data_IF_080659857364
#
_entry.id   IF_080659857364
#
_cell.length_a   1.000
_cell.length_b   1.000
_cell.length_c   1.000
_cell.angle_alpha   90.00
_cell.angle_beta   90.00
_cell.angle_gamma   90.00
#
_symmetry.space_group_name_H-M   'P 1'
#
loop_
_entity.id
_entity.type
_entity.pdbx_description
1 polymer ?
#
# COMPACT_ATOMS: atom_id res chain seq x y z
N UNK A 1 -39.73 -25.58 43.74
CA UNK A 1 -39.56 -25.16 42.53
C UNK A 1 -39.03 -24.13 41.42
N UNK A 2 -37.69 -24.39 41.55
CA UNK A 2 -36.74 -23.14 41.34
C UNK A 2 -35.74 -23.62 41.11
N UNK A 3 -35.31 -24.46 39.74
CA UNK A 3 -34.06 -25.37 39.38
C UNK A 3 -33.69 -25.44 38.13
N UNK A 4 -34.83 -25.21 37.31
CA UNK A 4 -34.28 -25.18 35.56
C UNK A 4 -33.65 -23.81 35.08
N UNK A 5 -33.40 -22.51 35.37
CA UNK A 5 -33.13 -21.68 35.25
C UNK A 5 -31.37 -21.78 35.40
N UNK A 6 -30.50 -22.19 36.34
CA UNK A 6 -29.45 -21.88 36.53
C UNK A 6 -28.47 -22.86 35.67
N UNK A 7 -29.15 -24.16 35.43
CA UNK A 7 -28.80 -24.67 34.58
C UNK A 7 -28.23 -24.92 33.20
N UNK A 8 -29.31 -23.84 32.55
CA UNK A 8 -29.57 -22.97 31.02
C UNK A 8 -28.39 -21.81 30.68
N UNK A 9 -28.27 -21.18 32.10
CA UNK A 9 -27.04 -20.79 32.10
C UNK A 9 -25.66 -21.19 32.14
N UNK A 10 -25.48 -21.85 33.06
CA UNK A 10 -24.03 -22.45 32.69
C UNK A 10 -23.83 -23.42 31.48
N UNK A 11 -24.57 -23.99 30.76
CA UNK A 11 -24.57 -24.38 29.41
C UNK A 11 -24.39 -23.18 28.81
N UNK A 12 -24.75 -22.60 28.98
CA UNK A 12 -24.46 -21.12 27.70
C UNK A 12 -23.17 -20.19 28.39
N UNK A 13 -22.85 -20.58 29.33
CA UNK A 13 -21.55 -20.31 29.71
C UNK A 13 -20.02 -21.00 29.16
N UNK A 14 -20.30 -22.16 29.60
CA UNK A 14 -19.62 -23.36 28.95
C UNK A 14 -19.43 -23.34 27.47
N UNK A 15 -20.84 -23.10 26.88
CA UNK A 15 -20.45 -23.02 24.60
C UNK A 15 -19.66 -21.99 24.57
N UNK A 16 -20.09 -20.71 25.39
CA UNK A 16 -18.92 -19.81 25.17
C UNK A 16 -17.71 -19.67 25.48
N UNK A 17 -17.13 -20.78 26.67
CA UNK A 17 -15.76 -20.51 27.24
C UNK A 17 -15.28 -21.64 25.92
N UNK A 18 -15.74 -22.65 25.53
CA UNK A 18 -16.01 -23.75 24.97
C UNK A 18 -15.65 -23.11 23.37
N UNK A 19 -16.33 -22.27 23.06
CA UNK A 19 -15.75 -21.35 21.74
C UNK A 19 -14.78 -20.76 21.68
N UNK A 20 -14.56 -19.56 22.78
CA UNK A 20 -13.46 -18.67 22.94
C UNK A 20 -12.21 -19.67 22.78
N UNK A 21 -12.29 -20.92 23.64
CA UNK A 21 -10.85 -22.21 23.80
C UNK A 21 -10.81 -22.43 21.88
N UNK A 22 -11.46 -22.94 21.06
CA UNK A 22 -11.71 -23.53 19.90
C UNK A 22 -11.00 -22.39 19.15
N UNK A 23 -11.38 -20.98 18.90
CA UNK A 23 -11.14 -19.62 18.25
C UNK A 23 -9.55 -19.45 18.47
N UNK A 24 -9.45 -19.42 19.86
CA UNK A 24 -8.01 -19.15 20.53
C UNK A 24 -6.71 -20.80 20.26
N UNK A 25 -7.74 -21.59 20.08
CA UNK A 25 -6.91 -23.00 19.34
C UNK A 25 -6.75 -23.16 18.28
N UNK A 26 -7.52 -22.22 17.26
CA UNK A 26 -7.10 -22.27 15.66
C UNK A 26 -5.63 -20.61 15.35
N UNK A 27 -5.52 -19.94 16.18
CA UNK A 27 -4.03 -19.19 16.15
C UNK A 27 -3.23 -19.59 15.78
N UNK A 28 -2.52 -19.41 14.35
CA UNK A 28 -1.71 -20.00 14.04
C UNK A 28 -0.06 -19.91 15.06
N UNK A 29 0.32 -20.92 15.64
CA UNK A 29 1.63 -20.94 16.46
C UNK A 29 2.49 -20.81 15.58
N UNK A 30 3.17 -19.05 16.22
CA UNK A 30 4.25 -18.58 15.04
C UNK A 30 5.44 -19.17 16.04
N UNK A 31 6.63 -19.18 15.01
CA UNK A 31 8.04 -19.53 16.27
C UNK A 31 8.50 -18.22 16.34
N UNK A 32 9.05 -18.51 17.67
CA UNK A 32 9.93 -16.90 18.19
C UNK A 32 10.70 -16.46 17.62
N UNK A 33 10.64 -15.13 17.24
CA UNK A 33 12.34 -15.27 16.67
C UNK A 33 12.71 -13.56 17.35
N UNK A 34 14.04 -13.01 17.24
CA UNK A 34 14.69 -12.18 17.32
C UNK A 34 15.13 -11.14 16.63
N UNK A 35 15.23 -9.76 16.81
CA UNK A 35 15.31 -8.42 15.93
C UNK A 35 16.32 -8.80 15.28
N UNK A 36 17.25 -9.62 15.45
CA UNK A 36 18.50 -9.77 15.03
C UNK A 36 18.21 -11.02 13.88
N UNK A 37 17.64 -11.72 13.91
CA UNK A 37 16.95 -12.59 12.86
C UNK A 37 15.93 -11.94 11.74
N UNK A 38 15.08 -11.20 11.90
CA UNK A 38 14.19 -10.22 11.11
C UNK A 38 15.17 -9.04 9.93
N UNK A 39 16.15 -8.81 10.74
CA UNK A 39 17.33 -7.95 9.83
C UNK A 39 18.01 -8.84 8.62
N UNK A 40 18.10 -10.05 8.96
CA UNK A 40 18.68 -11.04 8.02
C UNK A 40 17.71 -12.00 7.32
N UNK A 41 16.13 -11.38 7.31
CA UNK A 41 15.77 -12.50 7.17
C UNK A 41 15.53 -12.20 5.67
N UNK A 42 15.30 -13.78 4.91
CA UNK A 42 14.57 -14.02 3.31
C UNK A 42 13.44 -14.71 3.66
N UNK A 43 12.62 -13.32 2.94
CA UNK A 43 11.36 -13.86 2.63
C UNK A 43 10.88 -15.28 1.89
N UNK A 44 10.36 -16.41 2.28
CA UNK A 44 10.14 -16.94 1.11
C UNK A 44 10.96 -18.04 0.21
N UNK A 45 12.28 -17.66 1.30
CA UNK A 45 13.63 -17.89 -0.02
C UNK A 45 14.42 -17.14 -0.92
N UNK A 46 13.95 -15.55 -1.03
CA UNK A 46 13.79 -15.24 -2.04
C UNK A 46 14.56 -13.69 -1.60
N UNK A 47 16.01 -13.42 -1.39
CA UNK A 47 16.56 -12.56 -1.02
C UNK A 47 16.86 -11.66 -2.09
N UNK A 48 17.30 -10.21 -1.10
CA UNK A 48 17.06 -8.23 -1.97
C UNK A 48 15.65 -7.91 -2.64
N UNK A 49 14.61 -8.61 -1.98
CA UNK A 49 13.65 -7.98 -2.97
C UNK A 49 12.61 -7.27 -1.67
N UNK A 50 13.39 -6.95 -0.44
CA UNK A 50 12.76 -6.15 0.13
C UNK A 50 14.08 -4.95 1.33
N UNK A 51 13.26 -3.94 1.67
CA UNK A 51 13.92 -3.13 2.57
C UNK A 51 13.31 -2.40 3.61
N UNK A 52 13.77 -1.93 4.45
CA UNK A 52 12.95 -1.14 5.83
C UNK A 52 12.87 0.33 4.93
N UNK A 53 12.04 0.74 4.75
CA UNK A 53 11.21 1.82 4.45
C UNK A 53 11.56 3.42 4.89
N UNK A 54 12.04 2.90 6.16
CA UNK A 54 12.06 3.77 6.75
C UNK A 54 13.80 4.21 7.36
N UNK A 55 14.53 3.72 6.60
CA UNK A 55 16.09 2.73 6.49
C UNK A 55 16.67 4.06 6.32
N UNK A 56 18.02 4.65 6.54
CA UNK A 56 18.64 5.74 5.99
C UNK A 56 19.01 5.25 4.27
N UNK A 57 18.99 6.05 3.52
CA UNK A 57 19.56 5.81 1.80
C UNK A 57 20.67 5.42 2.07
N UNK A 58 21.75 5.03 2.21
CA UNK A 58 22.63 4.44 2.31
C UNK A 58 22.57 2.52 2.85
N UNK A 59 21.89 2.24 3.89
CA UNK A 59 21.42 1.00 4.35
C UNK A 59 20.22 0.56 2.96
N UNK A 60 18.93 1.38 2.84
CA UNK A 60 18.36 1.21 1.47
C UNK A 60 19.23 0.61 0.19
N UNK A 61 20.15 1.53 0.29
CA UNK A 61 20.82 1.35 -1.49
C UNK A 61 21.83 -0.25 -1.21
N UNK A 62 21.82 -0.71 0.20
CA UNK A 62 22.48 -2.20 0.16
C UNK A 62 21.71 -2.96 0.50
N UNK A 63 20.35 -2.91 1.03
CA UNK A 63 19.15 -3.65 1.30
C UNK A 63 18.66 -4.49 -0.05
N UNK A 64 18.81 -2.94 -0.86
CA UNK A 64 18.04 -3.16 -2.27
C UNK A 64 18.92 -3.50 -3.13
N UNK A 65 20.22 -3.83 -3.28
CA UNK A 65 21.80 -3.96 -3.94
C UNK A 65 21.24 -4.76 -5.51
N UNK A 66 20.24 -5.31 -6.33
CA UNK A 66 19.93 -5.93 -6.70
C UNK A 66 18.93 -5.14 -7.92
N UNK A 67 19.06 -3.61 -7.27
CA UNK A 67 18.26 -2.81 -8.02
C UNK A 67 18.81 -2.63 -9.50
N UNK A 68 19.52 -2.78 -10.21
CA UNK A 68 20.47 -2.36 -11.48
C UNK A 68 19.97 -0.91 -12.06
N UNK A 69 20.70 -0.26 -12.86
CA UNK A 69 20.48 0.64 -13.64
C UNK A 69 18.87 1.26 -13.92
N UNK A 70 18.58 2.45 -13.12
CA UNK A 70 17.93 3.03 -13.96
C UNK A 70 17.77 3.48 -15.63
N UNK A 71 16.77 3.29 -15.36
CA UNK A 71 16.51 4.01 -17.53
C UNK A 71 17.28 5.47 -17.41
N UNK A 72 18.69 6.02 -17.83
CA UNK A 72 19.62 6.94 -17.45
C UNK A 72 19.23 7.66 -18.86
N UNK A 73 19.26 9.43 -18.47
CA UNK A 73 18.77 9.82 -20.03
C UNK A 73 17.75 10.75 -20.27
N UNK A 74 16.43 10.12 -19.44
CA UNK A 74 15.22 10.85 -19.89
C UNK A 74 14.22 11.68 -18.44
N UNK A 75 13.42 12.45 -18.61
CA UNK A 75 13.01 13.02 -17.48
C UNK A 75 12.33 11.95 -16.70
N UNK A 76 12.55 11.64 -15.27
CA UNK A 76 12.14 10.14 -14.43
C UNK A 76 10.53 10.71 -14.25
N UNK A 77 9.15 9.90 -14.61
CA UNK A 77 7.79 10.11 -14.36
C UNK A 77 7.93 8.63 -13.36
N UNK A 78 7.46 9.47 -12.03
CA UNK A 78 6.93 8.74 -10.63
C UNK A 78 5.65 8.51 -10.62
N UNK A 79 4.83 7.58 -10.10
CA UNK A 79 3.65 7.45 -9.87
C UNK A 79 3.46 7.24 -8.09
N UNK A 80 2.87 7.57 -7.08
CA UNK A 80 2.69 7.37 -5.91
C UNK A 80 0.90 7.09 -5.73
N UNK A 81 0.41 6.06 -5.69
CA UNK A 81 -0.47 5.60 -5.39
C UNK A 81 -0.85 5.21 -3.71
N UNK A 82 -1.61 6.25 -3.27
CA UNK A 82 -2.21 6.08 -1.87
C UNK A 82 -2.83 4.85 -1.44
N UNK A 83 -3.19 4.44 -0.19
CA UNK A 83 -4.08 4.01 0.74
C UNK A 83 -4.99 4.65 0.49
N UNK A 84 -6.78 3.77 1.02
CA UNK A 84 -8.28 4.77 1.21
C UNK A 84 -9.05 4.05 0.57
N UNK A 85 -9.03 2.08 0.82
CA UNK A 85 -10.28 0.95 0.54
C UNK A 85 -10.64 1.22 -0.64
N UNK A 86 -11.91 1.26 -0.45
CA UNK A 86 -13.08 1.40 -1.45
C UNK A 86 -12.66 2.83 -2.45
N UNK A 87 -11.87 3.72 -1.82
CA UNK A 87 -11.44 5.47 -2.29
C UNK A 87 -11.10 4.91 -3.19
N UNK A 88 -10.41 3.85 -3.58
CA UNK A 88 -9.27 3.29 -4.39
C UNK A 88 -10.21 3.39 -6.37
N UNK A 89 -11.37 3.19 -6.37
CA UNK A 89 -11.80 3.59 -7.61
C UNK A 89 -11.73 4.61 -8.03
N UNK A 90 -11.65 5.92 -7.23
CA UNK A 90 -11.47 7.33 -7.92
C UNK A 90 -10.37 7.52 -8.91
N UNK A 91 -8.83 6.52 -7.89
CA UNK A 91 -7.48 6.55 -8.87
C UNK A 91 -7.61 5.64 -9.77
N UNK A 92 -8.32 4.21 -9.67
CA UNK A 92 -8.65 3.21 -11.01
C UNK A 92 -9.45 4.09 -12.31
N UNK A 93 -10.14 4.68 -12.04
CA UNK A 93 -11.11 5.81 -12.72
C UNK A 93 -9.97 6.71 -13.33
N UNK A 94 -9.27 7.36 -12.67
CA UNK A 94 -8.28 8.68 -13.06
C UNK A 94 -7.19 8.08 -13.89
N UNK A 95 -6.62 6.66 -13.63
CA UNK A 95 -5.83 5.97 -14.53
C UNK A 95 -6.13 5.34 -15.38
N UNK A 96 -7.65 4.94 -15.57
CA UNK A 96 -8.34 4.78 -17.14
C UNK A 96 -8.56 6.11 -17.82
N UNK A 97 -9.31 6.73 -17.51
CA UNK A 97 -9.67 8.02 -18.39
C UNK A 97 -8.47 8.91 -18.50
N UNK A 98 -7.16 8.62 -18.04
CA UNK A 98 -6.14 9.41 -18.11
C UNK A 98 -5.57 8.56 -19.56
N UNK A 99 -5.35 7.34 -19.78
CA UNK A 99 -5.39 6.91 -20.54
C UNK A 99 -5.73 6.72 -21.96
N UNK A 100 -7.01 7.12 -21.86
CA UNK A 100 -8.05 7.52 -22.84
C UNK A 100 -8.02 8.26 -23.80
N UNK A 101 -7.49 10.09 -22.48
CA UNK A 101 -6.94 10.61 -23.38
C UNK A 101 -6.20 10.96 -23.62
N UNK A 102 -5.21 9.43 -23.82
CA UNK A 102 -3.60 9.74 -24.52
C UNK A 102 -2.40 10.08 -23.91
N UNK A 103 -2.78 10.90 -22.55
CA UNK A 103 -1.75 11.49 -21.88
C UNK A 103 -1.02 10.97 -20.88
N UNK A 104 -1.57 9.88 -20.36
CA UNK A 104 -0.91 9.05 -19.68
C UNK A 104 0.33 8.98 -19.74
N UNK A 105 1.65 9.12 -19.07
CA UNK A 105 2.87 8.36 -19.37
C UNK A 105 3.18 7.45 -18.74
N UNK A 106 4.34 6.67 -19.31
CA UNK A 106 4.50 5.09 -19.40
C UNK A 106 5.66 5.51 -17.52
N UNK A 107 4.78 4.94 -16.64
CA UNK A 107 5.68 5.60 -15.05
C UNK A 107 6.66 4.80 -14.97
N UNK A 108 8.22 5.20 -14.89
CA UNK A 108 9.39 4.60 -14.57
C UNK A 108 9.22 4.11 -13.13
N UNK A 109 8.80 4.48 -12.39
CA UNK A 109 8.70 4.33 -10.76
C UNK A 109 7.09 4.22 -10.58
N UNK A 110 6.61 3.39 -9.90
CA UNK A 110 5.54 3.37 -9.43
C UNK A 110 5.61 2.92 -7.99
N UNK A 111 4.68 3.07 -7.46
CA UNK A 111 4.73 3.02 -5.39
C UNK A 111 3.37 2.79 -5.06
N UNK A 112 2.61 2.06 -4.38
CA UNK A 112 1.85 1.85 -4.15
C UNK A 112 1.33 1.13 -2.68
N UNK A 113 0.22 1.55 -1.59
CA UNK A 113 -0.06 1.23 -0.45
C UNK A 113 -1.80 1.13 -0.53
N UNK A 114 -1.94 -0.35 0.35
CA UNK A 114 -2.97 -0.45 0.37
C UNK A 114 -4.31 -1.19 -0.70
N UNK A 115 -4.93 0.14 -1.30
CA UNK A 115 -5.73 -0.15 -2.40
C UNK A 115 -4.76 0.43 -3.47
N UNK A 116 -3.90 0.94 -3.34
CA UNK A 116 -3.17 1.90 -4.03
C UNK A 116 -1.88 0.60 -4.44
N UNK A 117 -1.79 -0.58 -3.66
CA UNK A 117 -0.84 -1.52 -4.09
C UNK A 117 -1.81 -2.41 -5.08
N UNK A 118 -2.90 -2.36 -4.33
CA UNK A 118 -3.74 -3.12 -5.64
C UNK A 118 -3.54 -2.99 -7.03
N UNK A 119 -3.43 -1.34 -7.28
CA UNK A 119 -3.86 -0.64 -8.27
C UNK A 119 -2.49 -1.13 -9.27
N UNK A 120 -1.27 -0.46 -8.26
CA UNK A 120 -0.02 -0.29 -8.66
C UNK A 120 0.58 -1.14 -10.03
N UNK A 121 0.18 -2.86 -9.56
CA UNK A 121 0.98 -3.54 -11.02
C UNK A 121 0.36 -3.07 -12.42
N UNK A 122 -1.16 -2.76 -12.59
CA UNK A 122 -1.72 -2.41 -13.55
C UNK A 122 -1.59 -0.93 -14.14
N UNK A 123 -1.33 0.31 -13.04
CA UNK A 123 -0.55 1.06 -13.25
C UNK A 123 0.92 1.35 -14.31
N UNK A 124 1.35 0.49 -13.54
CA UNK A 124 2.91 0.44 -13.86
C UNK A 124 3.31 -0.39 -15.11
N UNK A 125 1.81 -1.63 -15.60
CA UNK A 125 2.73 -2.06 -17.10
C UNK A 125 1.86 -0.90 -17.89
N UNK A 126 0.51 -0.27 -18.02
CA UNK A 126 0.07 0.75 -18.37
C UNK A 126 -0.92 0.59 -19.19
N UNK A 127 -1.50 0.70 -20.00
CA UNK A 127 -2.76 0.98 -20.27
C UNK A 127 -3.13 -0.32 -21.00
N UNK A 128 -2.79 -1.00 -21.59
CA UNK A 128 -3.24 -2.47 -21.92
C UNK A 128 -3.61 -3.45 -20.72
N UNK A 129 -3.98 -2.84 -19.28
CA UNK A 129 -4.22 -3.33 -18.03
C UNK A 129 -4.98 -3.05 -17.57
N UNK A 130 -5.54 -1.74 -18.18
CA UNK A 130 -6.82 -1.07 -17.36
C UNK A 130 -8.18 -1.29 -18.04
N UNK A 131 -8.40 -2.74 -18.77
CA UNK A 131 -9.27 -3.27 -18.46
C UNK A 131 -9.60 -4.32 -16.88
N UNK A 132 -8.37 -4.97 -16.60
CA UNK A 132 -8.01 -5.73 -15.31
C UNK A 132 -8.43 -4.45 -14.40
N UNK A 133 -8.07 -3.31 -14.72
CA UNK A 133 -8.05 -2.46 -13.47
C UNK A 133 -9.35 -2.10 -12.89
N UNK A 134 -9.78 -1.45 -14.30
CA UNK A 134 -11.80 -0.86 -14.08
C UNK A 134 -12.29 -2.30 -13.82
N UNK A 135 -12.29 -3.50 -14.08
CA UNK A 135 -12.60 -4.51 -13.29
C UNK A 135 -12.45 -4.89 -11.75
N UNK A 136 -11.80 -4.64 -11.22
CA UNK A 136 -10.59 -5.06 -10.08
C UNK A 136 -11.85 -3.80 -9.05
N UNK A 137 -12.21 -2.66 -9.65
CA UNK A 137 -12.71 -1.62 -8.84
C UNK A 137 -13.81 -1.35 -9.15
N UNK A 138 -14.69 -2.37 -10.22
CA UNK A 138 -16.25 -1.72 -10.75
C UNK A 138 -16.80 -3.41 -10.45
N UNK A 139 -16.27 -3.82 -10.41
CA UNK A 139 -16.81 -5.61 -10.25
C UNK A 139 -17.12 -5.87 -8.30
N UNK A 140 -15.93 -5.45 -7.71
CA UNK A 140 -16.08 -5.71 -5.94
C UNK A 140 -17.34 -5.39 -5.16
N UNK A 141 -17.42 -6.17 -4.62
CA UNK A 141 -18.83 -6.15 -3.56
C UNK A 141 -18.25 -6.69 -2.54
N UNK A 142 -18.85 -6.23 -1.44
CA UNK A 142 -18.96 -6.73 -0.18
C UNK A 142 -18.02 -8.32 0.53
N UNK A 143 -18.81 -8.75 -0.06
CA UNK A 143 -18.89 -10.62 -0.32
C UNK A 143 -17.45 -11.34 -0.89
N UNK A 144 -17.21 -10.14 -2.25
CA UNK A 144 -15.77 -10.65 -2.56
C UNK A 144 -14.40 -10.12 -1.74
N UNK A 145 -14.51 -9.39 -0.67
CA UNK A 145 -13.91 -8.68 -0.29
C UNK A 145 -13.30 -8.96 1.16
N UNK A 146 -14.69 -9.10 1.92
CA UNK A 146 -15.12 -9.66 2.83
C UNK A 146 -15.86 -11.09 3.53
N UNK A 147 -15.34 -11.78 4.33
CA UNK A 147 -16.05 -12.76 5.05
C UNK A 147 -15.31 -13.05 6.18
N UNK A 148 -16.73 -13.76 6.98
CA UNK A 148 -16.43 -14.12 8.71
C UNK A 148 -17.33 -13.16 9.53
N UNK A 149 -17.52 -13.72 10.97
CA UNK A 149 -18.56 -13.04 11.94
C UNK A 149 -17.56 -11.74 12.67
N UNK A 150 -18.03 -10.73 12.56
CA UNK A 150 -16.89 -9.31 13.39
C UNK A 150 -17.44 -9.85 14.34
N UNK A 151 -18.52 -10.39 15.12
CA UNK A 151 -18.62 -10.67 16.53
C UNK A 151 -17.38 -12.01 17.09
N UNK A 152 -17.14 -12.50 16.32
CA UNK A 152 -16.25 -13.85 16.74
C UNK A 152 -15.16 -13.43 15.98
N UNK A 153 -14.86 -12.39 15.43
CA UNK A 153 -13.64 -11.96 14.76
C UNK A 153 -12.96 -10.98 15.82
N UNK A 154 -13.58 -10.67 17.02
CA UNK A 154 -13.17 -9.70 17.81
C UNK A 154 -12.66 -10.72 19.30
N UNK A 155 -12.44 -11.91 18.93
CA UNK A 155 -11.72 -12.65 19.96
C UNK A 155 -11.06 -13.06 18.93
N UNK A 156 -10.18 -13.34 17.36
CA UNK A 156 -9.20 -13.58 16.45
C UNK A 156 -8.56 -12.12 16.46
N UNK A 157 -7.86 -12.81 15.02
CA UNK A 157 -6.69 -11.87 14.93
C UNK A 157 -7.23 -10.60 13.97
N UNK A 158 -8.35 -10.65 13.42
CA UNK A 158 -9.18 -9.20 12.87
C UNK A 158 -10.58 -9.79 12.87
N UNK A 159 -11.39 -8.67 12.13
CA UNK A 159 -13.02 -8.89 12.26
C UNK A 159 -13.34 -9.40 10.98
N UNK A 160 -12.66 -9.86 9.90
CA UNK A 160 -12.95 -10.29 8.96
C UNK A 160 -11.52 -11.62 8.11
N UNK A 161 -11.73 -12.22 7.74
CA UNK A 161 -10.94 -13.07 7.38
C UNK A 161 -10.19 -12.41 5.63
N UNK A 162 -8.78 -12.73 5.43
CA UNK A 162 -8.63 -11.86 4.15
C UNK A 162 -8.48 -13.41 2.85
N UNK A 163 -9.21 -14.24 3.30
CA UNK A 163 -8.97 -15.34 2.15
C UNK A 163 -9.93 -14.67 0.74
N UNK A 164 -11.31 -14.21 0.78
CA UNK A 164 -11.49 -13.72 -0.09
C UNK A 164 -10.64 -12.36 -1.09
N UNK A 165 -10.12 -11.76 -0.85
CA UNK A 165 -9.25 -10.65 -0.67
C UNK A 165 -7.88 -11.64 -1.62
N UNK A 166 -7.57 -12.45 -0.84
CA UNK A 166 -6.64 -13.60 -1.99
C UNK A 166 -7.30 -13.85 -3.00
N UNK A 167 -8.65 -14.88 -3.33
CA UNK A 167 -8.73 -15.04 -4.65
C UNK A 167 -9.00 -13.71 -5.83
N UNK A 168 -9.54 -12.76 -5.16
CA UNK A 168 -9.67 -11.53 -5.85
C UNK A 168 -8.19 -11.61 -6.59
N UNK A 169 -7.40 -11.58 -5.60
CA UNK A 169 -6.03 -10.84 -6.00
C UNK A 169 -5.14 -12.06 -6.90
N UNK A 170 -6.13 -13.15 -6.46
CA UNK A 170 -5.10 -14.17 -7.08
C UNK A 170 -6.09 -14.82 -8.92
N UNK A 171 -7.10 -14.07 -8.42
CA UNK A 171 -7.68 -13.88 -9.89
C UNK A 171 -6.92 -12.35 -11.17
N UNK A 172 -6.54 -12.01 -10.52
CA UNK A 172 -6.32 -10.73 -11.16
C UNK A 172 -4.18 -10.50 -11.74
N UNK A 173 -4.10 -11.12 -10.60
CA UNK A 173 -2.59 -11.29 -10.53
C UNK A 173 -2.02 -12.65 -11.18
N UNK A 174 -1.67 -12.90 -12.11
CA UNK A 174 -1.44 -14.41 -13.05
C UNK A 174 0.05 -14.14 -13.30
N UNK A 175 0.45 -15.41 -13.82
CA UNK A 175 2.03 -15.35 -14.46
C UNK A 175 2.12 -14.29 -15.31
N UNK A 176 1.39 -14.37 -16.68
CA UNK A 176 1.99 -13.55 -17.35
C UNK A 176 2.04 -11.73 -17.00
N UNK A 177 0.86 -11.44 -15.84
CA UNK A 177 1.15 -10.26 -15.49
C UNK A 177 2.74 -10.14 -15.20
N UNK A 178 2.80 -11.20 -13.89
CA UNK A 178 4.47 -11.20 -13.02
C UNK A 178 5.41 -10.92 -14.27
N UNK A 179 5.37 -12.14 -15.30
CA UNK A 179 6.56 -11.89 -16.58
C UNK A 179 6.65 -10.64 -17.21
N UNK A 180 5.37 -9.83 -17.29
CA UNK A 180 5.26 -8.45 -17.84
C UNK A 180 5.93 -7.39 -16.85
N UNK A 181 5.83 -7.78 -15.90
CA UNK A 181 6.48 -6.89 -14.81
C UNK A 181 7.92 -7.18 -14.47
N UNK A 182 8.71 -8.53 -14.45
CA UNK A 182 9.62 -8.63 -14.58
C UNK A 182 10.32 -8.00 -15.75
N UNK A 183 9.71 -8.20 -17.06
CA UNK A 183 10.38 -7.52 -18.41
C UNK A 183 10.56 -5.79 -18.17
N UNK A 184 9.60 -5.57 -17.35
CA UNK A 184 9.49 -4.05 -16.95
C UNK A 184 10.67 -3.78 -16.47
N UNK A 185 10.70 -4.68 -15.17
CA UNK A 185 12.18 -4.46 -14.26
C UNK A 185 13.34 -4.80 -14.67
N UNK A 186 13.98 -5.29 -15.80
CA UNK A 186 14.56 -5.84 -16.20
C UNK A 186 14.46 -4.52 -17.56
N UNK A 187 14.24 -3.73 -18.15
CA UNK A 187 14.07 -2.91 -18.73
C UNK A 187 14.27 -1.05 -18.18
N UNK A 188 15.09 -1.09 -16.84
CA UNK A 188 14.75 -0.11 -15.74
C UNK A 188 13.95 0.53 -15.32
N UNK A 189 12.98 0.12 -15.28
CA UNK A 189 11.55 0.41 -14.43
C UNK A 189 11.50 -0.15 -13.20
N UNK A 190 10.48 0.59 -12.07
CA UNK A 190 10.64 0.06 -10.67
C UNK A 190 9.28 0.21 -10.22
N UNK A 191 8.72 -1.41 -9.57
CA UNK A 191 7.37 -1.20 -8.63
C UNK A 191 7.64 -2.06 -7.25
N UNK A 192 7.23 -0.66 -6.56
CA UNK A 192 7.36 -1.15 -4.95
C UNK A 192 5.73 -1.06 -4.58
N UNK A 193 5.79 -1.84 -3.46
CA UNK A 193 4.33 -1.87 -2.44
C UNK A 193 5.00 -1.85 -1.40
N UNK A 194 4.03 -0.99 0.07
CA UNK A 194 4.57 -1.06 1.54
C UNK A 194 3.41 -2.09 2.24
N UNK A 195 4.06 -2.36 3.48
CA UNK A 195 3.32 -3.40 4.11
C UNK A 195 3.89 -3.02 5.24
N UNK A 196 3.54 -2.77 6.67
CA UNK A 196 4.32 -2.66 8.05
C UNK A 196 4.14 -4.09 8.57
N UNK A 197 5.45 -4.71 9.02
CA UNK A 197 5.28 -5.29 9.72
C UNK A 197 5.63 -5.21 11.20
N UNK A 198 4.81 -5.50 11.80
CA UNK A 198 3.90 -5.21 13.31
C UNK A 198 4.41 -5.88 14.43
N UNK A 199 5.73 -7.10 14.14
CA UNK A 199 6.86 -7.13 15.12
C UNK A 199 7.50 -6.47 15.05
N UNK A 200 8.11 -5.60 14.26
CA UNK A 200 8.97 -4.33 14.38
C UNK A 200 8.50 -3.01 14.17
N UNK A 201 7.33 -2.88 13.95
CA UNK A 201 6.15 -1.85 14.28
C UNK A 201 6.93 -0.71 12.98
N UNK A 202 7.62 -1.40 12.16
CA UNK A 202 8.14 -0.61 10.83
C UNK A 202 7.69 -1.05 9.70
N UNK A 203 7.84 0.25 8.61
CA UNK A 203 7.69 -0.20 6.97
C UNK A 203 8.46 -1.19 6.33
N UNK A 204 7.65 -1.40 5.92
CA UNK A 204 8.56 -2.37 4.31
C UNK A 204 8.46 -2.28 3.17
N UNK A 205 9.44 -1.95 2.46
CA UNK A 205 9.10 -1.64 1.00
C UNK A 205 9.98 -3.22 0.42
N UNK A 206 8.89 -3.22 -0.44
CA UNK A 206 9.13 -4.82 -1.56
C UNK A 206 9.29 -4.19 -2.75
N UNK A 207 10.63 -4.49 -3.03
CA UNK A 207 10.74 -4.36 -4.77
C UNK A 207 9.83 -5.61 -5.55
N UNK A 208 8.78 -5.07 -5.87
CA UNK A 208 7.70 -6.40 -6.66
C UNK A 208 8.51 -6.44 -8.12
N UNK A 209 9.14 -5.68 -8.61
CA UNK A 209 9.68 -5.43 -10.10
C UNK A 209 11.08 -6.77 -9.83
N UNK A 210 11.93 -6.57 -8.98
CA UNK A 210 12.81 -7.64 -8.66
C UNK A 210 12.59 -8.81 -8.24
N UNK A 211 10.96 -9.11 -7.09
CA UNK A 211 10.51 -10.02 -7.30
C UNK A 211 10.35 -10.64 -8.28
N UNK A 212 9.37 -10.51 -9.10
CA UNK A 212 8.98 -10.76 -10.42
C UNK A 212 9.86 -11.05 -11.25
N UNK A 213 11.20 -10.68 -10.81
CA UNK A 213 12.26 -10.91 -12.62
C UNK A 213 13.37 -12.16 -11.38
N UNK A 214 12.73 -12.46 -10.57
CA UNK A 214 13.44 -13.58 -9.52
C UNK A 214 13.91 -15.01 -10.31
N UNK A 215 12.55 -14.87 -10.87
CA UNK A 215 12.42 -16.66 -11.23
C UNK A 215 12.11 -17.82 -10.36
N UNK A 216 12.51 -17.23 -9.21
CA UNK A 216 12.19 -18.07 -7.99
C UNK A 216 10.85 -18.84 -7.77
N UNK A 217 10.37 -20.28 -7.72
CA UNK A 217 9.16 -20.79 -8.11
C UNK A 217 7.83 -20.19 -7.40
N UNK A 218 8.22 -19.13 -6.38
CA UNK A 218 7.38 -18.66 -5.13
C UNK A 218 7.21 -17.47 -5.31
N UNK A 219 7.69 -16.76 -6.63
CA UNK A 219 7.91 -15.70 -6.45
C UNK A 219 6.48 -14.99 -6.90
N UNK A 220 5.54 -15.87 -7.89
CA UNK A 220 3.98 -15.59 -8.02
C UNK A 220 3.00 -15.20 -6.35
N UNK A 221 3.46 -16.44 -5.35
CA UNK A 221 2.68 -16.77 -4.39
C UNK A 221 3.45 -15.51 -3.42
N UNK A 222 4.65 -15.06 -3.33
CA UNK A 222 5.00 -13.69 -2.54
C UNK A 222 4.79 -12.68 -3.04
N UNK A 223 4.59 -12.53 -4.23
CA UNK A 223 3.73 -11.41 -4.46
C UNK A 223 2.40 -10.70 -4.22
N UNK A 224 1.80 -11.56 -4.47
CA UNK A 224 0.14 -11.99 -4.16
C UNK A 224 0.11 -11.79 -2.53
N UNK A 225 0.91 -12.38 -1.76
CA UNK A 225 0.76 -12.34 -0.36
C UNK A 225 1.12 -10.85 -0.17
N UNK A 226 2.20 -9.92 -0.75
CA UNK A 226 2.70 -8.76 -0.18
C UNK A 226 1.58 -7.75 -0.71
N UNK A 227 0.47 -7.99 -1.41
CA UNK A 227 -0.10 -7.25 -2.28
C UNK A 227 -1.80 -7.19 -1.06
N UNK A 228 -1.65 -8.67 -0.56
CA UNK A 228 -2.72 -8.71 0.11
C UNK A 228 -2.69 -8.31 1.72
N UNK A 229 -1.35 -8.68 2.10
CA UNK A 229 -0.39 -7.83 3.23
C UNK A 229 -0.77 -6.07 2.91
N UNK A 230 -0.29 -5.33 1.91
CA UNK A 230 -0.32 -4.25 2.24
C UNK A 230 -1.73 -3.67 2.05
N UNK A 231 -2.91 -4.78 1.45
CA UNK A 231 -4.18 -4.03 1.86
C UNK A 231 -5.05 -4.60 3.27
N UNK A 232 -4.29 -5.40 3.87
CA UNK A 232 -4.64 -5.94 5.65
C UNK A 232 -4.97 -5.28 6.24
N UNK A 233 -5.99 -4.02 6.38
CA UNK A 233 -6.19 -2.92 7.60
C UNK A 233 -6.18 -3.91 8.47
N UNK A 234 -5.21 -3.53 9.47
CA UNK A 234 -4.98 -3.98 11.16
C UNK A 234 -6.25 -3.93 11.73
N UNK A 235 -6.57 -4.59 12.73
CA UNK A 235 -7.72 -5.11 13.14
C UNK A 235 -9.44 -5.68 12.16
N UNK A 236 -9.42 -4.93 10.82
CA UNK A 236 -10.61 -5.06 10.38
C UNK A 236 -10.23 -6.68 9.49
N UNK A 237 -8.81 -6.90 9.06
CA UNK A 237 -8.51 -8.18 8.49
C UNK A 237 -7.73 -8.93 9.24
N UNK A 238 -7.49 -10.11 9.04
CA UNK A 238 -6.80 -10.76 9.54
C UNK A 238 -5.05 -10.63 9.09
N UNK A 239 -3.89 -10.74 9.76
CA UNK A 239 -3.13 -10.06 9.43
C UNK A 239 -2.19 -11.34 8.48
N UNK A 240 -1.51 -10.87 7.29
CA UNK A 240 -0.71 -11.73 6.59
C UNK A 240 0.53 -12.36 6.81
N UNK A 241 0.75 -13.77 7.19
CA UNK A 241 1.83 -14.17 7.36
C UNK A 241 2.46 -14.27 6.41
N UNK A 242 3.65 -13.84 6.33
CA UNK A 242 5.38 -14.19 5.53
C UNK A 242 6.15 -15.19 6.20
N UNK A 243 6.12 -16.69 5.24
CA UNK A 243 7.63 -17.02 6.11
C UNK A 243 8.58 -16.39 5.53
N UNK A 244 9.56 -16.47 6.44
CA UNK A 244 11.07 -15.75 6.40
C UNK A 244 12.04 -17.36 7.10
N UNK A 245 13.11 -16.95 6.59
CA UNK A 245 14.58 -17.78 7.30
C UNK A 245 15.57 -17.01 7.19
N UNK A 246 16.07 -16.67 8.65
CA UNK A 246 17.85 -16.53 8.51
C UNK A 246 18.47 -17.30 9.57
N UNK A 247 20.09 -18.02 9.06
CA UNK A 247 20.51 -18.76 9.50
C UNK A 247 19.77 -20.51 9.97
N UNK A 248 19.18 -20.42 9.13
CA UNK A 248 18.85 -21.88 8.98
C UNK A 248 17.52 -22.20 9.98
N UNK A 249 16.99 -20.79 10.62
CA UNK A 249 15.58 -20.83 11.48
C UNK A 249 14.71 -20.55 10.87
N UNK A 250 13.38 -20.96 10.63
CA UNK A 250 12.27 -20.89 9.67
C UNK A 250 10.97 -19.98 11.47
N UNK A 251 10.62 -19.10 10.57
CA UNK A 251 9.83 -18.32 11.38
C UNK A 251 8.64 -17.36 10.32
N UNK A 252 7.45 -17.08 10.89
CA UNK A 252 6.58 -16.16 9.83
C UNK A 252 6.48 -14.83 10.93
N UNK A 253 6.70 -13.58 9.33
CA UNK A 253 6.77 -12.35 10.26
C UNK A 253 5.04 -11.98 9.78
N UNK A 254 4.69 -11.04 10.74
CA UNK A 254 2.73 -10.23 10.57
C UNK A 254 3.32 -9.25 10.26
N UNK A 255 2.21 -9.48 8.87
CA UNK A 255 2.00 -7.80 7.93
C UNK A 255 1.20 -7.52 7.82
N UNK A 256 0.57 -6.43 7.72
CA UNK A 256 -0.50 -5.90 7.47
C UNK A 256 -0.41 -4.61 6.75
N UNK A 257 -1.52 -4.03 6.42
CA UNK A 257 -1.82 -2.31 5.75
C UNK A 257 -0.51 -1.71 5.64
N UNK A 258 -0.30 -1.55 4.70
CA UNK A 258 1.45 -0.36 4.37
C UNK A 258 0.67 1.19 4.92
N UNK A 259 -0.64 1.38 5.40
CA UNK A 259 -0.84 2.95 5.76
C UNK A 259 -1.18 3.09 6.95
N UNK A 260 -0.59 1.69 7.99
CA UNK A 260 -1.10 1.77 9.37
C UNK A 260 0.92 2.51 9.88
N UNK A 261 2.25 1.91 8.56
CA UNK A 261 2.95 2.96 8.91
C UNK A 261 2.91 4.01 7.73
N UNK A 262 2.73 4.22 6.96
CA UNK A 262 3.14 4.94 5.67
C UNK A 262 1.95 5.16 4.74
N UNK A 263 0.72 6.07 4.81
CA UNK A 263 -1.02 6.32 3.71
C UNK A 263 -0.18 6.36 2.27
N UNK A 264 0.70 6.78 2.16
CA UNK A 264 1.45 6.80 0.71
C UNK A 264 2.96 6.96 1.11
N UNK A 265 3.57 6.46 -0.02
CA UNK A 265 4.97 6.26 -0.46
C UNK A 265 5.74 7.09 -1.41
N UNK A 266 6.23 7.81 -1.81
CA UNK A 266 7.69 8.17 -2.80
C UNK A 266 8.76 7.80 -2.68
N UNK A 267 8.96 7.07 -3.45
CA UNK A 267 10.58 6.53 -2.84
C UNK A 267 11.31 7.65 -3.78
N UNK A 268 12.57 8.15 -2.57
CA UNK A 268 13.75 8.88 -3.06
C UNK A 268 14.20 8.57 -4.72
N UNK A 269 14.17 9.30 -5.55
CA UNK A 269 14.95 8.85 -6.57
C UNK A 269 16.43 8.54 -6.47
N UNK A 270 17.04 9.61 -5.84
CA UNK A 270 18.66 8.81 -4.99
C UNK A 270 18.72 7.68 -5.18
N UNK A 271 17.91 6.61 -4.42
CA UNK A 271 17.94 5.64 -4.32
C UNK A 271 18.28 4.95 -5.25
N UNK A 272 17.62 5.15 -6.53
CA UNK A 272 17.96 4.38 -8.02
C UNK A 272 18.70 5.00 -8.83
N UNK A 273 19.42 6.06 -8.56
CA UNK A 273 21.17 6.81 -9.23
C UNK A 273 21.79 5.40 -8.88
N UNK A 274 22.35 5.31 -10.13
CA UNK A 274 23.56 4.69 -10.37
C UNK A 274 24.85 4.98 -9.64
N UNK A 275 25.60 4.02 -9.05
CA UNK A 275 26.97 4.33 -8.06
C UNK A 275 27.69 5.25 -8.79
N UNK A 276 27.48 6.51 -9.63
CA UNK A 276 28.46 6.51 -10.44
C UNK A 276 29.31 8.23 -9.86
N UNK A 277 28.69 9.25 -9.40
CA UNK A 277 28.59 10.50 -9.33
C UNK A 277 28.02 11.11 -8.13
N UNK A 278 28.13 11.06 -6.73
CA UNK A 278 27.87 11.73 -5.87
C UNK A 278 29.17 11.28 -4.52
N UNK A 279 30.02 11.46 -4.91
CA UNK A 279 31.09 11.05 -3.93
C UNK A 279 31.45 12.77 -3.89
N UNK A 280 31.04 14.16 -3.31
CA UNK A 280 30.98 15.18 -2.89
C UNK A 280 30.56 15.58 -1.92
N UNK A 281 30.26 14.66 -0.83
CA UNK A 281 29.91 15.71 0.12
C UNK A 281 30.94 14.98 1.81
N UNK A 282 31.64 16.08 1.83
CA UNK A 282 32.42 16.29 3.11
C UNK A 282 31.95 16.61 3.68
N UNK A 283 31.86 16.53 5.19
CA UNK A 283 31.08 16.60 6.63
C UNK A 283 31.54 18.02 6.57
N UNK A 284 31.28 18.74 6.67
CA UNK A 284 31.74 20.23 7.11
C UNK A 284 31.87 21.01 6.81
N UNK A 285 31.57 22.02 6.54
CA UNK A 285 31.51 23.66 6.36
C UNK A 285 30.22 23.99 5.70
N UNK A 286 29.10 25.38 6.51
CA UNK A 286 28.55 26.19 5.68
C UNK A 286 28.82 27.02 4.31
N UNK A 287 28.64 26.73 2.89
CA UNK A 287 28.32 27.00 2.10
C UNK A 287 27.45 27.12 1.68
N UNK A 288 26.97 28.25 0.86
CA UNK A 288 25.53 28.66 0.05
C UNK A 288 25.59 27.27 -1.42
N UNK A 289 24.49 26.58 -1.31
CA UNK A 289 24.34 25.70 -2.04
C UNK A 289 23.98 26.56 -3.44
N UNK A 290 24.82 26.36 -4.34
CA UNK A 290 25.00 26.94 -5.33
C UNK A 290 23.58 25.45 -6.45
N UNK A 291 22.73 26.26 -6.11
CA UNK A 291 21.23 26.07 -7.28
C UNK A 291 21.83 25.33 -8.47
N UNK A 292 22.22 24.11 -8.85
CA UNK A 292 22.59 24.20 -10.16
C UNK A 292 22.91 23.32 -10.83
N UNK A 293 23.15 22.17 -10.57
CA UNK A 293 24.21 20.68 -11.49
C UNK A 293 24.42 19.74 -10.44
N UNK A 294 23.32 18.88 -11.29
CA UNK A 294 23.40 17.13 -11.12
C UNK A 294 22.08 16.71 -11.17
N UNK A 295 21.31 17.53 -10.77
CA UNK A 295 19.33 17.07 -10.58
C UNK A 295 19.27 16.29 -12.23
N UNK A 296 18.68 15.49 -12.44
CA UNK A 296 17.44 14.96 -13.80
C UNK A 296 16.65 16.13 -13.67
N UNK A 297 16.67 16.93 -14.63
CA UNK A 297 15.93 18.60 -15.11
C UNK A 297 14.61 18.08 -15.56
N UNK A 298 13.67 18.04 -15.06
CA UNK A 298 12.63 18.17 -15.67
C UNK A 298 11.90 16.70 -15.70
N UNK A 299 12.36 15.92 -14.17
CA UNK A 299 11.43 14.59 -14.03
C UNK A 299 9.96 15.15 -12.77
N UNK A 300 8.57 14.30 -13.01
CA UNK A 300 7.47 14.63 -12.71
C UNK A 300 7.58 13.14 -11.57
N UNK A 301 6.75 14.37 -10.30
CA UNK A 301 6.28 13.15 -9.53
C UNK A 301 4.52 13.26 -9.41
N UNK A 302 3.79 12.21 -9.61
CA UNK A 302 2.72 12.13 -9.70
C UNK A 302 1.99 11.77 -8.40
N UNK A 303 0.90 12.31 -7.70
CA UNK A 303 0.33 11.55 -6.58
C UNK A 303 -0.88 11.48 -6.51
N UNK A 304 -1.50 10.64 -6.37
CA UNK A 304 -3.21 9.86 -5.94
C UNK A 304 -3.50 9.69 -5.18
N UNK A 305 -4.18 10.28 -4.31
CA UNK A 305 -4.71 10.25 -3.19
C UNK A 305 -6.39 9.61 -2.96
N UNK A 306 -6.39 8.46 -2.80
CA UNK A 306 -7.82 7.99 -2.70
C UNK A 306 -8.09 8.34 -1.53
N UNK A 307 -8.36 9.49 -0.98
CA UNK A 307 -9.09 9.86 -0.37
C UNK A 307 -9.62 11.24 -0.39
N UNK A 308 -10.37 11.42 0.49
CA UNK A 308 -10.67 13.25 0.31
C UNK A 308 -9.66 13.58 1.58
N UNK A 309 -9.10 14.76 1.27
CA UNK A 309 -8.09 15.54 2.56
C UNK A 309 -8.72 16.58 3.27
N UNK A 310 -9.80 16.80 2.94
CA UNK A 310 -10.47 18.00 4.11
C UNK A 310 -11.21 16.98 5.42
N UNK A 311 -11.30 17.89 6.58
CA UNK A 311 -11.70 17.56 7.67
C UNK A 311 -13.01 17.30 7.39
N UNK A 312 -13.42 15.64 7.72
CA UNK A 312 -15.05 15.82 7.60
C UNK A 312 -15.63 16.15 9.22
N UNK A 313 -16.31 16.46 9.00
CA UNK A 313 -17.31 17.24 10.64
C UNK A 313 -18.39 16.04 10.65
N UNK A 314 -18.27 15.75 12.09
CA UNK A 314 -19.71 14.48 12.53
C UNK A 314 -19.26 14.22 13.80
N UNK A 315 -20.39 14.52 14.48
CA UNK A 315 -20.79 14.22 15.82
C UNK A 315 -20.73 12.78 16.39
N UNK A 316 -19.50 12.91 16.99
CA UNK A 316 -18.86 11.40 16.91
C UNK A 316 -19.48 10.50 18.08
N UNK A 317 -20.47 9.61 18.03
CA UNK A 317 -21.06 8.99 18.66
C UNK A 317 -20.16 8.21 19.96
N UNK A 318 -21.29 8.48 21.07
CA UNK A 318 -19.74 7.74 22.51
C UNK A 318 -19.80 6.85 22.94
N UNK A 319 -19.26 5.75 21.93
CA UNK A 319 -19.17 4.01 22.06
C UNK A 319 -17.85 4.04 21.76
N UNK A 320 -17.19 3.08 22.75
CA UNK A 320 -15.51 2.60 22.24
C UNK A 320 -15.00 2.77 20.77
N UNK A 321 -15.99 1.76 20.14
CA UNK A 321 -15.67 1.23 18.81
C UNK A 321 -15.40 3.01 17.96
N UNK A 322 -16.97 3.50 17.81
CA UNK A 322 -16.88 4.35 17.12
C UNK A 322 -15.57 5.87 17.64
N UNK A 323 -15.55 5.74 18.93
CA UNK A 323 -14.58 7.05 19.28
C UNK A 323 -13.16 6.29 18.58
N UNK A 324 -12.75 4.80 18.82
CA UNK A 324 -11.19 4.37 18.11
C UNK A 324 -11.43 4.69 16.89
N UNK A 325 -12.36 4.40 16.58
CA UNK A 325 -12.56 4.33 14.36
C UNK A 325 -12.34 5.81 14.12
N UNK A 326 -12.88 7.09 14.50
CA UNK A 326 -13.10 7.98 14.36
C UNK A 326 -11.44 9.03 14.33
N UNK A 327 -10.40 8.04 15.96
CA UNK A 327 -9.26 8.60 16.12
C UNK A 327 -8.40 8.00 14.89
N UNK A 328 -8.50 6.73 14.90
CA UNK A 328 -7.91 5.90 13.73
C UNK A 328 -8.03 6.53 12.08
N UNK A 329 -8.98 6.93 11.78
CA UNK A 329 -8.93 7.82 10.71
C UNK A 329 -8.55 9.35 11.12
N UNK A 330 -8.67 9.77 12.19
CA UNK A 330 -7.86 11.18 11.99
C UNK A 330 -6.47 11.24 12.24
N UNK A 331 -5.19 9.78 13.07
CA UNK A 331 -4.31 9.49 12.32
C UNK A 331 -3.82 9.53 10.69
N UNK A 332 -4.84 8.83 10.08
CA UNK A 332 -4.44 8.48 9.12
C UNK A 332 -4.58 9.32 8.40
N UNK A 333 -5.22 10.52 8.60
CA UNK A 333 -5.63 11.93 7.78
C UNK A 333 -4.40 12.91 8.38
N UNK A 334 -3.92 13.03 8.94
CA UNK A 334 -2.77 13.52 9.44
C UNK A 334 -1.31 13.13 8.70
N UNK A 335 -1.13 11.80 9.02
CA UNK A 335 -0.16 10.57 8.15
C UNK A 335 -0.30 11.48 6.70
N UNK A 336 -1.54 11.59 6.25
CA UNK A 336 -1.29 11.95 4.81
C UNK A 336 -0.78 13.10 4.39
N UNK A 337 -1.24 14.17 5.22
CA UNK A 337 -0.73 15.74 5.05
C UNK A 337 0.75 15.46 5.29
N UNK A 338 1.61 15.02 6.20
CA UNK A 338 3.14 14.53 6.40
C UNK A 338 3.78 14.27 5.07
N UNK A 339 3.23 13.28 4.53
CA UNK A 339 3.83 12.47 3.50
C UNK A 339 3.36 12.94 2.08
N UNK A 340 2.52 13.61 2.01
CA UNK A 340 1.95 14.77 1.16
C UNK A 340 3.36 16.05 0.98
N UNK A 341 3.36 16.79 2.09
CA UNK A 341 4.29 17.73 2.76
C UNK A 341 5.91 16.93 2.28
N UNK A 342 6.03 15.93 2.72
CA UNK A 342 7.45 15.73 2.64
C UNK A 342 7.72 15.42 0.83
N UNK A 343 6.45 14.67 0.03
CA UNK A 343 6.79 14.28 -1.18
C UNK A 343 7.20 15.67 -1.75
N UNK A 344 6.01 16.72 -1.31
CA UNK A 344 6.03 17.36 -2.57
C UNK A 344 7.83 18.57 -2.13
N UNK A 345 8.00 18.64 -0.55
CA UNK A 345 9.67 19.03 -0.58
C UNK A 345 10.27 18.34 -1.17
N UNK A 346 10.38 16.86 -1.01
CA UNK A 346 11.71 15.93 -1.98
C UNK A 346 11.37 16.06 -3.20
N UNK A 347 10.18 16.84 -4.33
CA UNK A 347 9.87 16.65 -5.41
C UNK A 347 10.56 18.53 -5.72
N UNK A 348 10.93 19.31 -4.85
CA UNK A 348 11.35 20.41 -5.11
C UNK A 348 12.63 20.48 -4.65
N UNK A 349 13.20 20.16 -3.61
CA UNK A 349 15.37 19.55 -3.65
C UNK A 349 15.53 18.90 -4.98
N UNK A 350 14.83 17.98 -5.62
CA UNK A 350 15.29 17.06 -6.66
C UNK A 350 15.09 18.25 -8.38
N UNK A 351 14.51 18.89 -8.39
CA UNK A 351 14.15 20.23 -9.41
C UNK A 351 12.81 19.35 -10.03
N UNK A 352 11.90 18.40 -9.64
CA UNK A 352 10.81 17.81 -10.03
C UNK A 352 9.42 18.49 -10.23
N UNK A 353 8.82 18.27 -11.24
CA UNK A 353 7.45 18.84 -10.80
C UNK A 353 6.42 18.12 -10.25
N UNK A 354 5.90 18.41 -8.89
CA UNK A 354 4.86 17.68 -8.02
C UNK A 354 3.79 17.86 -8.63
N UNK A 355 2.81 16.95 -8.77
CA UNK A 355 1.84 16.92 -9.90
C UNK A 355 0.23 15.78 -8.70
N UNK A 356 -0.61 16.80 -7.86
CA UNK A 356 -1.50 15.87 -6.80
C UNK A 356 -2.88 16.03 -7.04
N UNK A 357 -3.29 14.67 -7.34
CA UNK A 357 -4.97 14.71 -7.47
C UNK A 357 -5.37 14.03 -6.09
N UNK A 358 -6.71 14.36 -5.84
CA UNK A 358 -6.98 13.70 -4.70
C UNK A 358 -8.62 13.92 -5.07
N UNK A 359 -9.41 13.16 -4.13
CA UNK A 359 -11.05 13.28 -4.44
C UNK A 359 -11.70 14.59 -3.88
N UNK A 360 -12.05 15.28 -4.70
CA UNK A 360 -12.65 16.54 -4.67
C UNK A 360 -13.87 16.70 -3.28
N UNK A 361 -14.21 17.75 -2.66
CA UNK A 361 -14.92 17.90 -1.22
C UNK A 361 -16.48 18.08 -2.35
N UNK A 362 -16.41 18.59 -3.73
CA UNK A 362 -17.84 18.65 -4.25
C UNK A 362 -17.94 16.81 -4.52
N UNK A 363 -17.24 16.26 -4.68
CA UNK A 363 -18.19 14.72 -4.56
C UNK A 363 -18.91 14.49 -2.85
N UNK A 364 -20.00 14.55 -3.46
CA UNK A 364 -21.62 14.29 -2.19
C UNK A 364 -21.81 12.54 -2.42
N UNK A 365 -21.57 11.83 -2.65
CA UNK A 365 -22.06 10.28 -2.60
C UNK A 365 -21.66 10.10 -1.36
N UNK A 366 -22.59 9.29 -0.66
CA UNK A 366 -21.95 8.87 0.74
C UNK A 366 -22.11 7.07 0.49
N UNK A 367 -20.32 6.57 1.14
CA UNK A 367 -20.80 4.93 0.70
C UNK A 367 -21.61 5.02 2.33
N UNK A 368 -22.22 3.42 2.30
CA UNK A 368 -23.54 2.87 3.25
C UNK A 368 -22.68 1.52 3.60
N UNK A 369 -21.58 1.93 4.31
CA UNK A 369 -20.61 0.40 4.22
C UNK A 369 -19.29 0.06 4.23
N UNK A 370 -18.91 -0.85 4.54
CA UNK A 370 -17.48 -1.37 3.82
C UNK A 370 -17.68 -1.64 2.31
N UNK A 371 -17.17 -1.47 1.19
CA UNK A 371 -17.14 -2.06 -0.14
C UNK A 371 -18.29 -1.56 -0.83
N UNK A 372 -18.86 -0.96 -0.98
CA UNK A 372 -19.97 0.19 -1.67
C UNK A 372 -20.17 0.15 -2.95
N UNK A 373 -20.78 -1.03 -3.68
CA UNK A 373 -20.62 -0.96 -5.11
C UNK A 373 -20.88 0.04 -5.65
N UNK A 374 -21.90 0.60 -5.34
CA UNK A 374 -22.77 1.78 -5.82
C UNK A 374 -21.88 3.40 -5.73
N UNK A 375 -21.51 3.29 -4.81
CA UNK A 375 -20.41 4.35 -4.32
C UNK A 375 -19.04 4.20 -5.05
N UNK A 376 -17.90 2.92 -5.09
CA UNK A 376 -17.17 3.21 -5.84
C UNK A 376 -17.59 2.81 -7.64
N UNK A 377 -18.43 2.64 -8.45
CA UNK A 377 -18.75 3.05 -9.45
C UNK A 377 -19.11 4.43 -9.71
N UNK A 378 -19.30 5.35 -8.49
CA UNK A 378 -19.64 6.80 -8.70
C UNK A 378 -18.21 7.15 -8.14
N UNK A 379 -17.28 6.77 -7.61
CA UNK A 379 -16.03 7.46 -7.75
C UNK A 379 -15.27 6.97 -8.82
N UNK A 380 -15.48 5.46 -9.23
CA UNK A 380 -14.55 5.66 -10.86
C UNK A 380 -15.51 6.05 -11.41
N UNK A 381 -16.52 6.77 -11.64
CA UNK A 381 -16.93 8.07 -13.41
C UNK A 381 -16.48 8.86 -13.13
N UNK A 382 -16.50 9.42 -11.81
CA UNK A 382 -15.60 10.77 -11.00
C UNK A 382 -14.43 11.03 -11.84
N UNK A 383 -13.42 9.88 -11.04
CA UNK A 383 -11.78 9.81 -11.76
C UNK A 383 -11.86 9.58 -13.49
N UNK A 384 -12.45 8.81 -14.05
CA UNK A 384 -12.46 8.41 -15.14
C UNK A 384 -12.59 9.90 -15.94
N UNK A 385 -13.78 10.16 -15.75
CA UNK A 385 -14.14 11.77 -16.11
C UNK A 385 -13.38 12.88 -16.26
N UNK A 386 -12.64 12.89 -15.07
CA UNK A 386 -11.26 13.93 -14.90
C UNK A 386 -9.87 13.72 -15.40
N UNK A 387 -10.01 12.47 -15.62
CA UNK A 387 -8.69 11.77 -16.59
C UNK A 387 -8.41 12.28 -17.69
N UNK A 388 -10.03 11.87 -18.50
CA UNK A 388 -10.21 12.09 -20.30
C UNK A 388 -10.50 13.36 -20.26
N UNK A 389 -10.83 14.36 -19.67
CA UNK A 389 -10.61 15.89 -19.60
C UNK A 389 -9.68 16.62 -19.78
N UNK A 390 -8.39 15.88 -18.90
CA UNK A 390 -7.57 16.20 -18.59
C UNK A 390 -7.34 16.55 -16.75
N UNK A 391 -6.33 15.61 -16.70
CA UNK A 391 -6.47 15.95 -14.90
C UNK A 391 -6.03 17.11 -14.58
N UNK A 392 -6.69 17.79 -13.76
CA UNK A 392 -6.47 19.52 -12.79
C UNK A 392 -5.36 19.07 -11.85
N UNK A 393 -4.25 19.18 -11.84
CA UNK A 393 -2.85 18.45 -11.27
C UNK A 393 -2.68 19.82 -10.56
N UNK A 394 -2.68 19.53 -8.65
CA UNK A 394 -2.30 20.10 -8.11
C UNK A 394 -1.04 20.69 -7.56
N UNK A 395 0.27 21.83 -7.91
CA UNK A 395 1.36 21.91 -8.13
C UNK A 395 1.96 21.62 -6.12
N UNK A 396 1.29 22.40 -5.45
CA UNK A 396 1.29 22.15 -3.98
C UNK A 396 0.45 21.28 -3.16
N UNK A 397 0.99 21.60 -2.30
CA UNK A 397 0.13 20.57 -1.30
C UNK A 397 -1.15 21.65 -0.66
N UNK A 398 -2.33 21.04 -0.44
CA UNK A 398 -3.44 21.67 -0.07
C UNK A 398 -3.09 21.97 1.01
N UNK A 399 -3.72 23.79 1.27
CA UNK A 399 -3.74 24.60 2.94
C UNK A 399 -4.34 23.70 3.57
N UNK A 400 -4.03 23.29 5.13
CA UNK A 400 -3.75 22.68 6.29
C UNK A 400 -4.73 23.39 7.13
N UNK A 401 -5.06 24.61 6.47
CA UNK A 401 -6.05 25.54 7.54
C UNK A 401 -6.30 26.66 6.74
N UNK A 402 -8.03 26.84 6.14
CA UNK A 402 -8.46 27.95 5.86
C UNK A 402 -9.05 28.60 7.37
#
# INVERSE_FOLDING_TARGET
MFIPHLARYSAKIAAVVLTCNAVAATAEQRTPYTEAELENAVPMGIPGVRAWADAPLSVLKTQLANLGPLLTGQPIAMLALSGGGEHGAYGAGLLCGWSESGHRPNFDIVTGVSTGALMSPFAFLGSKYDDRLKALYTQMTFHSVFSGNPFLGLFGQGLYSTAPLQRVVASQVDQKLLDDIATAYRNGRRLFVITTNLDAQRPVLWNMGALAASGHPQALELFRKVLVASASVAGAFDPVYIDAEANGHHFKEMHVDGGTAYPLFAVPVRLLAATGEVDGHSDGQDGERKSGQGGHSGGQIYVIINNNLDPAFAVTKPKTFNIAARAFNTLVKASFYDTILNSYVYAKDEGYTFNLAYIPNSFEVKSVGLVDQKYMLALFDLGHAEGVRGVEWQHTPPRLFR
#
